data_IF_657106522905
#
_entry.id   IF_657106522905
#
_cell.length_a   1.000
_cell.length_b   1.000
_cell.length_c   1.000
_cell.angle_alpha   90.00
_cell.angle_beta   90.00
_cell.angle_gamma   90.00
#
_symmetry.space_group_name_H-M   'P 1'
#
loop_
_entity.id
_entity.type
_entity.pdbx_description
1 polymer ?
#
# COMPACT_ATOMS: atom_id res chain seq x y z
N UNK A 1 -11.61 -17.15 8.67
CA UNK A 1 -11.84 -16.04 8.92
C UNK A 1 -10.59 -15.07 8.05
N UNK A 2 -10.48 -14.46 7.07
CA UNK A 2 -9.66 -13.65 6.18
C UNK A 2 -9.68 -12.22 6.98
N UNK A 3 -8.64 -12.10 7.43
CA UNK A 3 -8.83 -10.84 8.00
C UNK A 3 -7.75 -10.11 7.31
N UNK A 4 -8.61 -9.43 6.21
CA UNK A 4 -8.41 -8.34 5.30
C UNK A 4 -8.62 -7.43 6.18
N UNK A 5 -7.52 -7.00 6.53
CA UNK A 5 -7.57 -5.97 7.69
C UNK A 5 -8.25 -4.72 6.54
N UNK A 6 -9.74 -3.72 7.29
CA UNK A 6 -9.74 -2.51 6.53
C UNK A 6 -8.91 -1.74 6.65
N UNK A 7 -8.44 -1.12 5.62
CA UNK A 7 -7.27 0.07 4.73
C UNK A 7 -8.00 1.03 5.60
N UNK A 8 -7.00 1.24 6.88
CA UNK A 8 -7.33 2.37 8.13
C UNK A 8 -7.65 3.65 7.40
N UNK A 9 -8.53 4.39 7.26
CA UNK A 9 -8.23 5.66 6.64
C UNK A 9 -8.27 6.38 7.92
N UNK A 10 -6.71 6.74 7.23
CA UNK A 10 -5.53 7.85 7.73
C UNK A 10 -5.89 9.49 8.03
N UNK A 11 -7.02 10.16 9.27
CA UNK A 11 -6.71 11.34 8.86
C UNK A 11 -5.29 12.03 8.80
N UNK A 12 -4.88 12.16 7.78
CA UNK A 12 -3.95 13.36 7.27
C UNK A 12 -4.26 14.56 7.95
N UNK A 13 -2.68 15.20 8.32
CA UNK A 13 -2.65 16.68 8.67
C UNK A 13 -2.64 17.02 7.26
N UNK A 14 -3.09 18.69 7.26
CA UNK A 14 -2.72 19.27 6.00
C UNK A 14 -1.38 19.54 5.31
N UNK A 15 -0.55 19.80 5.60
CA UNK A 15 1.00 19.38 5.89
C UNK A 15 1.62 18.28 4.88
N UNK A 16 1.01 16.89 5.29
CA UNK A 16 1.12 15.49 4.40
C UNK A 16 0.06 15.45 3.53
N UNK A 17 -1.12 16.19 3.53
CA UNK A 17 -1.71 15.70 1.89
C UNK A 17 -0.81 17.06 1.10
N UNK A 18 0.16 18.43 1.50
CA UNK A 18 0.61 19.34 0.31
C UNK A 18 1.42 18.31 0.04
N UNK A 19 2.42 17.44 0.76
CA UNK A 19 3.15 16.83 0.35
C UNK A 19 2.79 16.06 -1.04
N UNK A 20 1.82 15.23 -0.32
CA UNK A 20 1.27 14.00 -1.79
C UNK A 20 0.94 14.71 -2.85
N UNK A 21 -0.05 16.02 -2.82
CA UNK A 21 -0.33 16.75 -3.74
C UNK A 21 0.73 17.00 -4.41
N UNK A 22 2.08 17.70 -4.14
CA UNK A 22 3.25 18.23 -4.43
C UNK A 22 3.58 16.97 -5.54
N UNK A 23 3.94 15.87 -4.88
CA UNK A 23 4.10 14.55 -5.37
C UNK A 23 3.63 14.58 -6.78
N UNK A 24 2.57 14.63 -7.04
CA UNK A 24 2.13 14.13 -8.36
C UNK A 24 2.37 15.48 -9.15
N UNK A 25 2.57 16.57 -8.86
CA UNK A 25 3.19 17.62 -9.44
C UNK A 25 4.59 18.06 -9.80
N UNK A 26 5.32 16.84 -8.62
CA UNK A 26 6.99 17.55 -9.21
C UNK A 26 7.61 16.13 -9.53
N UNK A 27 6.65 15.34 -10.17
CA UNK A 27 6.99 13.95 -10.62
C UNK A 27 7.26 12.60 -9.75
N UNK A 28 7.26 12.65 -8.93
CA UNK A 28 7.34 12.05 -7.88
C UNK A 28 8.97 12.37 -7.19
N UNK A 29 9.70 13.92 -7.12
CA UNK A 29 10.44 14.05 -6.91
C UNK A 29 10.18 14.69 -5.22
N UNK A 30 10.94 13.54 -3.86
CA UNK A 30 10.04 14.02 -2.43
C UNK A 30 10.48 14.87 -2.17
N UNK A 31 11.87 15.67 -2.67
CA UNK A 31 12.54 16.04 -1.72
C UNK A 31 12.14 17.89 -1.80
N UNK A 32 11.77 17.82 -3.10
CA UNK A 32 11.13 19.04 -3.73
C UNK A 32 9.26 19.14 -3.30
N UNK A 33 9.17 17.79 -3.17
CA UNK A 33 7.36 17.90 -3.02
C UNK A 33 7.57 18.17 -1.30
N UNK A 34 8.59 17.77 -0.52
CA UNK A 34 8.90 18.32 0.75
C UNK A 34 8.95 19.55 0.97
N UNK A 35 9.63 20.33 0.08
CA UNK A 35 10.27 21.72 0.31
C UNK A 35 8.76 22.45 0.53
N UNK A 36 8.49 22.19 -0.73
CA UNK A 36 7.21 22.59 -1.33
C UNK A 36 5.78 23.11 -0.16
N UNK A 37 5.73 21.16 0.18
CA UNK A 37 4.91 21.47 1.79
C UNK A 37 5.47 21.82 3.39
N UNK A 38 6.16 22.74 2.88
CA UNK A 38 6.98 23.57 4.26
C UNK A 38 7.42 22.55 4.86
N UNK A 39 8.05 21.26 4.75
CA UNK A 39 9.33 20.58 5.66
C UNK A 39 10.83 20.89 5.55
N UNK A 40 11.00 21.14 6.50
CA UNK A 40 12.86 21.74 6.66
C UNK A 40 13.92 20.66 6.84
N UNK A 41 14.60 20.24 6.10
CA UNK A 41 15.19 18.79 6.35
C UNK A 41 15.32 17.47 6.17
N UNK A 42 14.09 17.43 6.90
CA UNK A 42 13.93 16.04 7.06
C UNK A 42 12.70 15.05 6.14
N UNK A 43 12.83 15.62 5.18
CA UNK A 43 11.94 14.70 3.86
C UNK A 43 11.74 13.29 4.02
N UNK A 44 12.85 12.39 4.30
CA UNK A 44 12.84 10.77 4.51
C UNK A 44 12.00 10.29 5.63
N UNK A 45 11.55 11.39 6.57
CA UNK A 45 10.44 10.94 7.65
C UNK A 45 8.99 10.92 7.47
N UNK A 46 8.70 12.02 6.78
CA UNK A 46 7.67 11.83 5.82
C UNK A 46 7.18 10.86 4.64
N UNK A 47 8.23 10.67 4.32
CA UNK A 47 8.11 9.27 2.75
C UNK A 47 8.00 8.21 3.72
N UNK A 48 8.77 7.76 5.11
CA UNK A 48 8.69 6.41 6.16
C UNK A 48 6.99 7.12 6.68
N UNK A 49 6.52 7.75 6.96
CA UNK A 49 5.12 7.72 7.35
C UNK A 49 3.87 7.48 6.26
N UNK A 50 4.42 8.25 5.34
CA UNK A 50 3.13 8.50 4.22
C UNK A 50 3.29 7.21 2.87
N UNK A 51 4.30 5.81 3.47
CA UNK A 51 4.75 5.28 3.03
C UNK A 51 3.86 4.75 1.81
N UNK A 52 2.58 3.92 2.59
CA UNK A 52 1.25 3.65 2.20
C UNK A 52 0.45 4.23 1.32
N UNK A 53 0.16 5.54 1.23
CA UNK A 53 -0.32 7.04 1.18
C UNK A 53 0.62 6.96 -0.47
N UNK A 54 1.45 7.08 -0.47
CA UNK A 54 2.16 6.98 -1.68
C UNK A 54 2.39 5.75 -2.63
N UNK A 55 2.08 5.20 -2.27
CA UNK A 55 1.95 3.38 -2.85
C UNK A 55 0.30 3.39 -3.92
N UNK A 56 -0.36 4.27 -2.88
CA UNK A 56 -1.87 4.25 -3.24
C UNK A 56 -1.99 5.34 -4.10
N UNK A 57 -0.78 6.42 -4.31
CA UNK A 57 -1.44 7.39 -5.16
C UNK A 57 -0.41 7.23 -5.98
N UNK A 58 0.90 6.86 -6.30
CA UNK A 58 1.03 6.08 -7.82
C UNK A 58 0.27 4.70 -8.58
N UNK A 59 -0.45 4.14 -7.96
CA UNK A 59 -1.41 2.95 -8.11
C UNK A 59 -2.63 4.23 -8.77
N UNK A 60 -3.27 5.26 -7.90
CA UNK A 60 -4.21 5.67 -8.79
C UNK A 60 -3.27 6.51 -10.07
N UNK A 61 -2.26 7.35 -9.91
CA UNK A 61 -1.59 7.99 -11.19
C UNK A 61 -1.63 6.51 -12.40
N UNK A 62 -0.86 5.78 -12.08
CA UNK A 62 -1.13 4.53 -13.10
C UNK A 62 -2.25 4.19 -13.78
N UNK A 63 -3.46 3.84 -12.84
CA UNK A 63 -4.70 3.63 -13.34
C UNK A 63 -5.06 4.77 -14.32
N UNK A 64 -5.27 6.58 -13.88
CA UNK A 64 -5.61 7.30 -14.67
C UNK A 64 -4.73 7.34 -15.93
N UNK A 65 -3.36 6.74 -15.83
CA UNK A 65 -2.37 6.81 -17.08
C UNK A 65 -2.67 5.48 -18.15
N UNK A 66 -3.26 4.19 -17.84
CA UNK A 66 -3.48 3.22 -18.32
C UNK A 66 -4.62 3.20 -19.38
N UNK A 67 -5.69 4.58 -19.97
CA UNK A 67 -6.11 4.62 -21.13
C UNK A 67 -5.47 5.52 -21.86
N UNK A 68 -4.58 6.19 -21.84
CA UNK A 68 -3.56 6.54 -22.68
C UNK A 68 -2.89 5.58 -22.98
N UNK A 69 -2.12 4.62 -22.39
CA UNK A 69 -1.31 3.53 -22.60
C UNK A 69 -2.08 2.61 -24.01
N UNK A 70 -3.45 2.23 -23.42
CA UNK A 70 -4.42 1.96 -24.42
C UNK A 70 -4.65 2.11 -25.49
N UNK A 71 -4.59 3.67 -25.70
CA UNK A 71 -4.89 4.54 -27.09
C UNK A 71 -3.28 4.62 -27.91
N UNK A 72 -2.22 4.53 -27.01
CA UNK A 72 -0.85 4.58 -27.52
C UNK A 72 -0.79 3.21 -28.43
N UNK A 73 -1.37 1.81 -28.07
CA UNK A 73 -1.05 0.35 -28.33
C UNK A 73 -1.91 0.59 -29.89
N UNK A 74 -3.17 1.09 -29.72
CA UNK A 74 -4.35 1.04 -30.82
C UNK A 74 -3.15 2.08 -32.01
N UNK A 75 -2.50 3.07 -31.53
CA UNK A 75 -2.44 4.20 -32.74
C UNK A 75 -0.99 3.69 -32.90
N UNK A 76 -0.42 2.64 -32.41
CA UNK A 76 0.92 2.02 -32.94
C UNK A 76 0.53 0.55 -33.58
N UNK A 77 -0.31 0.04 -33.67
CA UNK A 77 -1.06 -0.99 -34.43
C UNK A 77 -1.70 -0.60 -35.64
N UNK A 78 -2.11 0.66 -35.67
CA UNK A 78 -3.04 1.58 -36.83
C UNK A 78 -1.66 2.28 -37.67
N UNK A 79 -0.73 2.45 -37.26
CA UNK A 79 0.38 3.47 -37.41
C UNK A 79 1.30 2.95 -39.25
N UNK A 80 1.14 2.94 -40.10
CA UNK A 80 1.84 2.83 -41.31
C UNK A 80 3.07 3.49 -41.57
N UNK A 81 2.93 4.28 -40.41
CA UNK A 81 4.78 5.33 -40.18
C UNK A 81 5.73 3.96 -39.56
N UNK A 82 7.06 4.30 -39.41
CA UNK A 82 8.01 4.24 -38.75
C UNK A 82 8.26 4.88 -37.26
N UNK A 83 7.79 4.13 -36.03
CA UNK A 83 7.82 4.92 -34.69
C UNK A 83 9.02 4.24 -34.16
N UNK A 84 9.76 5.66 -33.72
CA UNK A 84 10.73 5.40 -33.18
C UNK A 84 11.53 4.39 -32.21
N UNK A 85 11.72 3.47 -31.89
CA UNK A 85 11.83 2.90 -30.55
C UNK A 85 10.03 1.95 -30.21
N UNK A 86 10.01 1.88 -31.28
CA UNK A 86 8.59 1.26 -30.88
C UNK A 86 8.02 0.07 -29.94
N UNK A 87 8.92 -0.88 -30.05
CA UNK A 87 9.16 -2.08 -29.35
C UNK A 87 9.20 -1.92 -28.17
N UNK A 88 10.39 -0.44 -27.26
CA UNK A 88 10.38 -0.74 -25.96
C UNK A 88 9.35 0.38 -25.21
N UNK A 89 8.40 1.13 -26.50
CA UNK A 89 7.39 2.07 -25.79
C UNK A 89 5.73 0.98 -26.08
N UNK A 90 6.19 -0.15 -26.91
CA UNK A 90 4.85 -1.25 -26.59
C UNK A 90 5.01 -1.64 -25.23
N UNK A 91 5.99 -1.96 -24.84
CA UNK A 91 6.63 -2.67 -23.53
C UNK A 91 6.45 -1.69 -22.54
N UNK A 92 6.23 -0.37 -22.67
CA UNK A 92 6.30 0.09 -21.38
C UNK A 92 4.54 0.57 -21.25
N UNK A 93 4.12 0.80 -22.54
CA UNK A 93 2.12 0.84 -22.71
C UNK A 93 1.76 -0.41 -21.73
N UNK A 94 2.28 -1.75 -22.40
CA UNK A 94 1.60 -2.88 -21.55
C UNK A 94 1.88 -2.86 -20.47
N UNK A 95 3.40 -2.47 -19.84
CA UNK A 95 3.47 -2.59 -18.51
C UNK A 95 2.46 -1.81 -17.62
N UNK A 96 1.83 -0.44 -18.17
CA UNK A 96 1.08 0.22 -16.89
C UNK A 96 -0.18 -0.49 -17.25
N UNK A 97 -0.26 -1.37 -18.19
CA UNK A 97 -1.93 -2.00 -18.45
C UNK A 97 -2.25 -3.03 -17.78
N UNK A 98 -0.83 -4.09 -17.73
CA UNK A 98 -0.86 -5.22 -16.59
C UNK A 98 -0.86 -4.64 -15.19
N UNK A 99 0.11 -3.54 -14.87
CA UNK A 99 -0.29 -3.28 -13.63
C UNK A 99 -1.75 -3.07 -12.95
N UNK A 100 -1.86 -1.88 -13.97
CA UNK A 100 -3.41 -1.82 -13.64
C UNK A 100 -4.47 -2.64 -13.91
N UNK A 101 -4.34 -4.18 -14.80
CA UNK A 101 -5.11 -4.94 -14.80
C UNK A 101 -4.93 -6.17 -13.80
N UNK A 102 -3.82 -6.29 -13.16
CA UNK A 102 -3.14 -7.43 -12.07
C UNK A 102 -3.91 -6.84 -10.65
N UNK A 103 -3.34 -5.23 -10.31
CA UNK A 103 -3.92 -4.63 -9.14
C UNK A 103 -5.43 -4.88 -8.89
N UNK A 104 -6.40 -4.71 -9.77
CA UNK A 104 -7.84 -5.52 -9.75
C UNK A 104 -8.16 -7.05 -9.92
N UNK A 105 -7.38 -7.94 -10.03
CA UNK A 105 -7.13 -9.45 -9.92
C UNK A 105 -6.73 -10.25 -8.95
N UNK A 106 -6.10 -9.21 -7.93
CA UNK A 106 -5.39 -10.17 -6.94
C UNK A 106 -6.10 -10.57 -5.47
N UNK A 107 -7.19 -11.10 -6.28
CA UNK A 107 -8.73 -11.47 -5.02
C UNK A 107 -7.91 -12.99 -4.85
N UNK A 108 -7.34 -13.37 -3.33
CA UNK A 108 -7.03 -13.97 -2.65
C UNK A 108 -8.17 -14.92 -2.72
N UNK A 109 -7.94 -16.29 -3.96
CA UNK A 109 -8.67 -17.77 -3.43
C UNK A 109 -8.07 -18.45 -2.30
N UNK A 110 -8.92 -18.58 -1.65
CA UNK A 110 -8.68 -19.69 -0.05
C UNK A 110 -9.24 -20.76 -0.09
N UNK A 111 -8.28 -22.01 -1.01
CA UNK A 111 -8.65 -23.14 -0.79
C UNK A 111 -8.26 -23.80 0.67
N UNK A 112 -9.59 -24.15 1.42
CA UNK A 112 -9.60 -24.41 2.80
C UNK A 112 -9.20 -26.00 2.78
N UNK A 113 -8.44 -26.55 2.99
CA UNK A 113 -7.93 -28.31 3.36
C UNK A 113 -7.88 -28.57 5.01
N UNK A 114 -8.95 -28.05 5.78
CA UNK A 114 -8.87 -28.04 6.98
C UNK A 114 -8.54 -29.98 7.59
N UNK A 115 -7.21 -30.15 7.28
CA UNK A 115 -6.89 -31.34 8.24
C UNK A 115 -5.79 -30.89 9.61
N UNK A 116 -6.37 -30.10 10.66
CA UNK A 116 -5.55 -29.54 11.41
C UNK A 116 -6.29 -29.79 12.87
N UNK A 117 -6.51 -30.87 13.73
CA UNK A 117 -7.36 -30.91 14.64
C UNK A 117 -7.68 -29.81 15.45
N UNK A 118 -8.66 -29.48 16.06
CA UNK A 118 -8.80 -28.91 17.45
C UNK A 118 -8.59 -29.19 18.52
N UNK A 119 -7.34 -28.34 19.43
CA UNK A 119 -6.56 -28.66 20.77
C UNK A 119 -7.18 -27.63 21.56
N UNK A 120 -8.64 -28.26 22.29
CA UNK A 120 -9.02 -27.30 23.37
C UNK A 120 -8.37 -27.72 24.82
N UNK A 121 -7.54 -26.65 25.37
CA UNK A 121 -6.91 -26.64 26.31
C UNK A 121 -8.28 -25.89 27.52
N UNK A 122 -8.09 -27.31 28.45
CA UNK A 122 -8.63 -27.08 29.91
C UNK A 122 -8.84 -25.56 30.48
N UNK A 123 -9.18 -24.40 31.34
CA UNK A 123 -9.49 -23.79 31.97
C UNK A 123 -8.77 -23.89 33.48
N UNK A 124 -7.51 -23.00 33.86
CA UNK A 124 -6.93 -22.86 34.85
C UNK A 124 -7.54 -23.05 36.07
N UNK A 125 -7.55 -23.63 37.27
CA UNK A 125 -7.72 -24.10 38.31
C UNK A 125 -7.19 -22.81 39.51
N UNK A 126 -7.88 -21.87 40.05
CA UNK A 126 -7.10 -21.24 40.69
C UNK A 126 -6.92 -21.83 42.56
N UNK A 127 -5.66 -22.05 42.24
CA UNK A 127 -4.85 -22.02 43.61
C UNK A 127 -5.49 -21.43 44.73
N UNK A 128 -5.88 -21.71 45.48
CA UNK A 128 -6.16 -20.63 47.06
C UNK A 128 -5.06 -20.69 47.45
N UNK A 129 -4.28 -19.60 47.61
CA UNK A 129 -3.37 -19.77 49.19
C UNK A 129 -3.51 -18.44 49.96
N UNK A 130 -4.11 -19.77 51.17
CA UNK A 130 -4.31 -18.74 52.18
C UNK A 130 -3.24 -18.49 52.87
N UNK A 131 -2.94 -16.89 53.00
CA UNK A 131 -1.95 -16.11 53.63
C UNK A 131 -2.47 -16.18 55.06
N UNK A 132 -1.78 -17.41 56.20
CA UNK A 132 -1.23 -17.16 57.32
C UNK A 132 -0.51 -16.01 57.62
N UNK A 133 -1.64 -14.52 58.60
CA UNK A 133 -0.69 -13.88 59.11
C UNK A 133 0.16 -13.67 60.39
N UNK A 134 1.26 -13.88 60.13
CA UNK A 134 2.20 -14.18 61.14
C UNK A 134 2.23 -12.91 62.08
N UNK A 135 1.55 -12.64 62.53
CA UNK A 135 1.48 -11.61 63.41
C UNK A 135 1.43 -12.03 65.13
N UNK A 136 2.29 -11.56 65.72
CA UNK A 136 2.31 -11.87 67.72
C UNK A 136 3.15 -13.59 67.94
N UNK A 137 4.43 -13.10 67.90
CA UNK A 137 4.71 -13.86 69.60
C UNK A 137 6.22 -12.44 69.77
N UNK A 138 6.15 -11.93 70.57
CA UNK A 138 7.31 -11.59 71.42
C UNK A 138 8.90 -12.11 71.79
#
# INVERSE_FOLDING_TARGET
MSYLEPKKQRNLTEKQQAFLDNLVTTDGDFKKSAELAGYSGNHYQVLKSLREEVVDLASDVLARSAPKAAFKLVQMMESDRPIPQASQKLTAAQTILDRVGVAKTDRVEVNHNATGGIFILPEKQAIDVDYEDISDRS
#
